data_IF_081171381640
#
_entry.id   IF_081171381640
#
_cell.length_a   1.000
_cell.length_b   1.000
_cell.length_c   1.000
_cell.angle_alpha   90.00
_cell.angle_beta   90.00
_cell.angle_gamma   90.00
#
_symmetry.space_group_name_H-M   'P 1'
#
loop_
_entity.id
_entity.type
_entity.pdbx_description
1 polymer ?
#
# COMPACT_ATOMS: atom_id res chain seq x y z
N UNK A 1 -16.81 -5.19 29.68
CA UNK A 1 -16.92 -6.21 28.90
C UNK A 1 -16.01 -7.89 29.21
N UNK A 2 -16.80 -8.64 28.94
CA UNK A 2 -16.45 -9.86 29.27
C UNK A 2 -14.98 -10.04 28.31
N UNK A 3 -14.24 -11.28 28.95
CA UNK A 3 -13.07 -12.02 28.17
C UNK A 3 -13.40 -12.35 26.60
N UNK A 4 -14.72 -13.32 26.87
CA UNK A 4 -15.32 -13.45 25.52
C UNK A 4 -15.43 -12.23 24.34
N UNK A 5 -15.59 -10.82 25.20
CA UNK A 5 -15.57 -9.81 24.28
C UNK A 5 -14.21 -9.34 23.69
N UNK A 6 -13.34 -9.53 24.46
CA UNK A 6 -11.95 -9.06 24.23
C UNK A 6 -10.81 -9.38 22.71
N UNK A 7 -11.56 -10.93 23.36
CA UNK A 7 -10.95 -12.19 22.29
C UNK A 7 -11.94 -11.68 20.85
N UNK A 8 -13.24 -11.71 20.82
CA UNK A 8 -13.71 -11.54 19.50
C UNK A 8 -12.77 -10.02 18.71
N UNK A 9 -12.66 -8.98 19.85
CA UNK A 9 -12.15 -7.81 19.16
C UNK A 9 -10.81 -8.20 19.10
N UNK A 10 -9.82 -8.76 19.47
CA UNK A 10 -9.14 -8.72 18.92
C UNK A 10 -8.76 -9.59 17.43
N UNK A 11 -9.44 -10.89 17.47
CA UNK A 11 -9.66 -11.60 16.35
C UNK A 11 -10.37 -10.37 15.11
N UNK A 12 -11.02 -9.74 15.10
CA UNK A 12 -11.53 -8.70 13.84
C UNK A 12 -10.18 -7.74 13.78
N UNK A 13 -9.57 -7.35 14.59
CA UNK A 13 -7.96 -6.37 14.65
C UNK A 13 -6.85 -6.95 13.85
N UNK A 14 -6.76 -8.56 14.19
CA UNK A 14 -5.72 -9.39 13.43
C UNK A 14 -6.12 -9.54 11.87
N UNK A 15 -7.33 -9.98 11.98
CA UNK A 15 -8.02 -10.05 10.53
C UNK A 15 -7.60 -9.01 9.48
N UNK A 16 -7.98 -7.10 10.14
CA UNK A 16 -7.94 -6.44 9.74
C UNK A 16 -6.69 -6.03 9.49
N UNK A 17 -5.77 -6.53 10.08
CA UNK A 17 -3.71 -6.61 9.81
C UNK A 17 -3.49 -7.31 8.51
N UNK A 18 -4.03 -8.67 8.68
CA UNK A 18 -3.77 -9.32 7.60
C UNK A 18 -4.14 -9.18 5.97
N UNK A 19 -5.58 -8.73 5.88
CA UNK A 19 -5.74 -7.57 4.96
C UNK A 19 -5.43 -6.54 4.68
N UNK A 20 -4.69 -5.81 5.53
CA UNK A 20 -3.70 -4.95 5.25
C UNK A 20 -2.34 -5.13 4.84
N UNK A 21 -1.78 -6.18 5.47
CA UNK A 21 -0.49 -6.88 4.63
C UNK A 21 -0.54 -7.41 3.70
N UNK A 22 -1.69 -7.82 3.18
CA UNK A 22 -1.89 -8.48 1.80
C UNK A 22 -2.23 -7.24 0.66
N UNK A 23 -2.97 -5.98 1.23
CA UNK A 23 -2.91 -5.18 0.51
C UNK A 23 -1.82 -4.40 0.25
N UNK A 24 -0.79 -4.40 1.18
CA UNK A 24 0.44 -3.75 0.89
C UNK A 24 1.68 -4.65 -0.30
N UNK A 25 1.38 -6.12 0.12
CA UNK A 25 2.23 -6.53 -0.89
C UNK A 25 1.95 -6.61 -2.33
N UNK A 26 0.12 -6.58 -2.48
CA UNK A 26 0.15 -6.03 -3.99
C UNK A 26 0.50 -4.77 -4.27
N UNK A 27 0.69 -3.85 -3.71
CA UNK A 27 1.04 -2.37 -4.12
C UNK A 27 2.43 -2.74 -4.29
N UNK A 28 3.20 -3.33 -3.55
CA UNK A 28 4.44 -3.20 -3.75
C UNK A 28 4.94 -4.43 -5.46
N UNK A 29 3.73 -4.97 -4.98
CA UNK A 29 4.30 -5.83 -6.83
C UNK A 29 3.64 -4.62 -8.06
N UNK A 30 2.48 -4.23 -7.42
CA UNK A 30 2.43 -2.95 -8.72
C UNK A 30 3.43 -2.29 -9.03
N UNK A 31 4.50 -1.35 -8.44
CA UNK A 31 5.34 -0.93 -8.08
C UNK A 31 6.33 -1.60 -8.99
N UNK A 32 6.61 -2.75 -8.22
CA UNK A 32 7.75 -3.36 -9.27
C UNK A 32 7.00 -3.47 -10.80
N UNK A 33 5.75 -4.09 -11.12
CA UNK A 33 5.35 -4.25 -12.34
C UNK A 33 5.37 -2.56 -13.15
N UNK A 34 5.44 -1.94 -12.22
CA UNK A 34 5.10 -0.35 -13.38
C UNK A 34 6.78 0.11 -14.03
N UNK A 35 7.87 -0.39 -12.71
CA UNK A 35 9.12 -0.18 -12.96
C UNK A 35 9.45 -0.58 -14.20
N UNK A 36 9.09 -2.16 -14.20
CA UNK A 36 9.57 -3.08 -15.56
C UNK A 36 9.02 -1.97 -16.97
N UNK A 37 7.06 -2.10 -16.63
CA UNK A 37 6.65 -1.15 -17.92
C UNK A 37 7.34 0.30 -18.31
N UNK A 38 7.66 0.89 -17.26
CA UNK A 38 8.39 2.01 -17.58
C UNK A 38 9.70 2.10 -18.08
N UNK A 39 10.23 1.02 -17.72
CA UNK A 39 11.53 0.87 -18.96
C UNK A 39 11.58 0.32 -19.78
N UNK A 40 10.42 -0.27 -20.14
CA UNK A 40 10.46 -1.18 -21.53
C UNK A 40 9.90 -0.28 -22.62
N UNK A 41 9.04 0.95 -21.69
CA UNK A 41 8.43 1.61 -23.07
C UNK A 41 9.60 2.59 -22.85
N UNK A 42 10.03 3.26 -22.17
CA UNK A 42 11.55 4.15 -22.73
C UNK A 42 12.39 3.75 -23.64
N UNK A 43 12.81 2.01 -23.61
CA UNK A 43 13.38 1.42 -24.49
C UNK A 43 13.09 1.35 -25.98
N UNK A 44 11.59 0.98 -25.71
CA UNK A 44 10.48 1.09 -27.37
C UNK A 44 10.83 2.17 -27.80
N UNK A 45 10.29 3.51 -26.76
CA UNK A 45 10.43 4.95 -27.53
C UNK A 45 11.64 5.53 -28.18
N UNK A 46 12.72 4.93 -27.42
CA UNK A 46 13.85 5.34 -27.98
C UNK A 46 14.27 5.12 -29.02
N UNK A 47 13.83 3.74 -29.51
CA UNK A 47 14.09 3.13 -30.33
C UNK A 47 13.57 3.30 -31.94
N UNK A 48 11.95 4.06 -31.47
CA UNK A 48 11.36 4.24 -32.29
C UNK A 48 11.74 5.73 -32.62
N UNK A 49 12.16 6.82 -32.02
CA UNK A 49 12.84 7.67 -32.15
C UNK A 49 14.28 8.05 -32.91
N UNK A 50 14.97 6.67 -32.57
CA UNK A 50 16.10 6.59 -33.33
C UNK A 50 15.89 6.54 -34.76
N UNK A 51 14.80 5.61 -35.22
CA UNK A 51 14.75 5.27 -36.57
C UNK A 51 13.80 6.04 -36.93
N UNK A 52 12.60 6.84 -36.52
CA UNK A 52 11.59 7.54 -37.03
C UNK A 52 12.20 8.88 -38.54
N UNK A 53 11.52 8.67 -39.39
CA UNK A 53 12.00 10.23 -39.81
C UNK A 53 11.87 11.57 -39.02
N UNK A 54 12.44 12.96 -39.22
CA UNK A 54 12.83 13.58 -38.47
C UNK A 54 11.13 15.09 -37.95
N UNK A 55 10.16 14.53 -39.15
CA UNK A 55 8.94 15.16 -39.07
C UNK A 55 8.44 14.72 -38.08
N UNK A 56 8.22 13.20 -38.18
CA UNK A 56 7.74 11.96 -36.66
C UNK A 56 8.27 12.21 -35.04
N UNK A 57 9.82 12.27 -35.92
CA UNK A 57 10.14 12.36 -33.84
C UNK A 57 9.55 13.02 -33.34
N UNK A 58 8.95 14.54 -33.61
CA UNK A 58 8.73 15.39 -32.63
C UNK A 58 7.38 14.84 -32.21
N UNK A 59 6.31 14.19 -33.19
CA UNK A 59 5.06 13.66 -32.61
C UNK A 59 5.77 12.44 -31.71
N UNK A 60 6.43 11.65 -31.79
CA UNK A 60 7.00 10.87 -30.47
C UNK A 60 7.59 11.16 -29.39
N UNK A 61 8.33 12.24 -29.53
CA UNK A 61 8.51 13.10 -28.35
C UNK A 61 7.67 13.54 -27.39
N UNK A 62 6.28 13.99 -28.06
CA UNK A 62 5.48 15.21 -26.74
C UNK A 62 4.34 13.59 -26.09
N UNK A 63 4.56 12.66 -27.10
CA UNK A 63 3.35 11.18 -26.83
C UNK A 63 4.76 10.45 -25.38
N UNK A 64 5.95 10.89 -25.72
CA UNK A 64 6.99 10.37 -24.88
C UNK A 64 6.63 11.14 -23.55
N UNK A 65 6.84 12.20 -23.31
CA UNK A 65 6.45 13.15 -22.45
C UNK A 65 4.78 13.22 -21.55
N UNK A 66 3.96 12.77 -22.82
CA UNK A 66 2.55 12.27 -21.99
C UNK A 66 2.81 11.17 -20.90
N UNK A 67 3.57 10.07 -21.59
CA UNK A 67 3.08 8.38 -20.80
C UNK A 67 3.72 8.81 -19.99
N UNK A 68 5.22 9.59 -19.90
CA UNK A 68 6.20 9.50 -18.61
C UNK A 68 5.39 10.43 -17.43
N UNK A 69 4.64 11.54 -17.77
CA UNK A 69 3.59 11.47 -16.90
C UNK A 69 2.86 10.94 -15.92
N UNK A 70 2.16 10.09 -17.13
CA UNK A 70 0.91 9.05 -16.77
C UNK A 70 2.18 8.03 -15.61
N UNK A 71 2.60 7.57 -15.86
CA UNK A 71 3.51 6.70 -14.80
C UNK A 71 4.03 7.24 -13.73
N UNK A 72 4.86 8.77 -13.82
CA UNK A 72 4.70 9.15 -12.44
C UNK A 72 3.57 9.55 -11.53
N UNK A 73 2.55 9.72 -12.24
CA UNK A 73 1.22 10.04 -11.51
C UNK A 73 0.95 8.44 -10.99
N UNK A 74 0.89 7.55 -11.87
CA UNK A 74 0.14 6.58 -11.11
C UNK A 74 1.07 5.65 -10.13
N UNK A 75 3.20 5.85 -10.02
CA UNK A 75 3.68 5.72 -8.53
C UNK A 75 3.04 6.87 -8.00
N UNK A 76 3.15 7.63 -7.97
CA UNK A 76 2.54 9.13 -7.03
C UNK A 76 1.80 8.34 -6.42
N UNK A 77 0.27 7.49 -6.79
CA UNK A 77 -0.53 7.26 -6.52
C UNK A 77 -0.96 6.16 -5.60
N UNK A 78 0.23 5.08 -6.07
CA UNK A 78 0.91 3.49 -5.52
C UNK A 78 1.73 4.05 -3.68
N UNK A 79 2.38 4.99 -4.04
CA UNK A 79 3.13 5.77 -2.80
C UNK A 79 2.23 6.25 -1.86
N UNK A 80 0.98 7.11 -2.29
CA UNK A 80 0.09 7.31 -1.24
C UNK A 80 -0.89 6.63 -0.67
N UNK A 81 -1.14 5.58 -1.43
CA UNK A 81 -2.17 4.53 -0.73
C UNK A 81 -1.02 3.51 -0.13
N UNK A 82 0.29 3.32 -0.07
CA UNK A 82 0.93 2.42 0.60
C UNK A 82 1.08 3.13 1.73
N UNK A 83 1.70 4.52 1.87
CA UNK A 83 1.56 5.32 3.18
C UNK A 83 0.14 5.11 3.97
N UNK A 84 -1.46 5.43 3.16
CA UNK A 84 -2.10 5.46 3.90
C UNK A 84 -2.36 3.94 4.88
N UNK A 85 -2.01 2.88 3.83
CA UNK A 85 -1.84 1.38 4.39
C UNK A 85 -1.26 1.68 5.56
N UNK A 86 0.16 1.62 5.70
CA UNK A 86 1.20 1.80 6.66
C UNK A 86 0.49 2.70 7.92
N UNK A 87 0.09 4.05 7.73
CA UNK A 87 -0.85 4.64 8.36
C UNK A 87 -1.62 3.26 9.74
N UNK A 88 -3.01 3.03 8.67
CA UNK A 88 -3.86 1.83 9.26
C UNK A 88 -3.39 0.71 9.39
N UNK A 89 -2.07 0.23 9.26
CA UNK A 89 -1.38 -0.77 10.33
C UNK A 89 -0.48 -0.57 11.63
N UNK A 90 -0.22 1.04 11.60
CA UNK A 90 0.35 1.57 12.74
C UNK A 90 -1.05 1.56 14.06
N UNK A 91 -2.22 2.07 13.40
CA UNK A 91 -3.23 1.93 14.10
C UNK A 91 -3.75 0.77 14.97
N UNK A 92 -3.87 -0.39 14.05
CA UNK A 92 -4.11 -1.66 14.37
C UNK A 92 -3.44 -2.11 15.39
N UNK A 93 -2.01 -1.98 15.14
CA UNK A 93 -1.25 -2.92 16.31
C UNK A 93 -1.56 -1.65 18.01
N UNK A 94 -1.56 -0.37 17.93
CA UNK A 94 -2.14 0.42 18.25
C UNK A 94 -3.04 -0.14 19.73
N UNK A 95 -3.99 -0.30 18.83
CA UNK A 95 -6.10 -0.57 19.33
C UNK A 95 -5.55 -2.03 19.66
N UNK A 96 -4.63 -3.34 18.78
CA UNK A 96 -4.13 -4.14 19.22
C UNK A 96 -3.69 -4.48 21.04
N UNK A 97 -2.79 -3.45 20.92
CA UNK A 97 -1.93 -3.67 22.28
C UNK A 97 -2.61 -2.60 23.29
N UNK A 98 -3.85 -1.60 22.53
CA UNK A 98 -4.62 -1.03 23.88
C UNK A 98 -5.55 -2.10 24.27
N UNK A 99 -5.66 -2.97 23.35
CA UNK A 99 -7.42 -3.90 23.99
C UNK A 99 -6.36 -5.13 24.87
N UNK A 100 -5.64 -5.27 24.18
CA UNK A 100 -4.41 -6.64 25.35
C UNK A 100 -4.12 -5.79 26.50
N UNK A 101 -4.19 -4.09 27.00
CA UNK A 101 -3.90 -3.67 28.40
C UNK A 101 -5.42 -3.91 28.98
N UNK A 102 -6.75 -3.69 28.59
CA UNK A 102 -8.05 -3.60 28.84
C UNK A 102 -8.38 -5.11 29.23
N UNK A 103 -7.92 -5.99 28.89
CA UNK A 103 -8.16 -7.19 29.08
C UNK A 103 -7.89 -7.54 30.50
N UNK A 104 -6.38 -7.45 30.62
CA UNK A 104 -5.18 -7.71 31.70
C UNK A 104 -6.07 -6.64 32.91
N UNK A 105 -6.17 -5.30 32.36
CA UNK A 105 -6.94 -4.24 33.46
C UNK A 105 -8.11 -5.36 34.25
N UNK A 106 -9.11 -5.44 33.27
CA UNK A 106 -10.32 -6.13 33.48
C UNK A 106 -10.03 -7.16 34.57
N UNK A 107 -9.28 -8.40 34.01
CA UNK A 107 -8.55 -9.72 34.95
C UNK A 107 -8.23 -9.29 36.26
N UNK A 108 -7.48 -8.30 36.13
CA UNK A 108 -6.88 -7.90 37.59
C UNK A 108 -8.06 -7.06 38.62
N UNK A 109 -8.70 -6.48 37.76
CA UNK A 109 -10.23 -6.04 39.05
C UNK A 109 -11.03 -6.72 38.91
N UNK A 110 -11.04 -8.27 38.31
CA UNK A 110 -12.11 -9.07 38.62
C UNK A 110 -11.37 -10.20 39.80
N UNK A 111 -9.97 -10.44 39.91
CA UNK A 111 -9.21 -10.80 40.98
C UNK A 111 -9.40 -10.26 42.36
N UNK A 112 -9.27 -8.32 42.14
CA UNK A 112 -9.32 -8.07 43.68
C UNK A 112 -10.62 -7.97 44.27
N UNK A 113 -11.40 -7.79 43.32
CA UNK A 113 -13.04 -8.08 43.62
C UNK A 113 -13.88 -9.42 44.18
N UNK A 114 -12.74 -10.69 44.46
CA UNK A 114 -13.17 -11.73 44.69
C UNK A 114 -12.57 -11.89 46.50
#
# INVERSE_FOLDING_TARGET
MTETSYQATLRTIQTEQDIVATELRTISKQQEDLFYIDQEEQRLYSEVVATSPPEEKMYFQDRGVDSRHQSEKAQQLLAEKEAELNKTKKQLLEAEEETYQEQRIALLEEEKGK
#
